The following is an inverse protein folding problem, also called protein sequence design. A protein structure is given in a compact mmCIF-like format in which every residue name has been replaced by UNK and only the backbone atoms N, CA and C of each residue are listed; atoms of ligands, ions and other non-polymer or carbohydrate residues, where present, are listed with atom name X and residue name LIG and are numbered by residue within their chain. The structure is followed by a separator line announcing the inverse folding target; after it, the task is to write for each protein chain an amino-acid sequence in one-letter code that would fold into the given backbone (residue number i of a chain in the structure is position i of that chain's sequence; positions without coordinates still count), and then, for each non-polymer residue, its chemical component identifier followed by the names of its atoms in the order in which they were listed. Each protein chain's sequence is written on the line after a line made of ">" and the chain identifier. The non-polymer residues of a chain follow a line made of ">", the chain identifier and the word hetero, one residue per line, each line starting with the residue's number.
data_IF_411930506630
#
_entry.id   IF_411930506630
#
_cell.length_a   1.000
_cell.length_b   1.000
_cell.length_c   1.000
_cell.angle_alpha   90.00
_cell.angle_beta   90.00
_cell.angle_gamma   90.00
#
_symmetry.space_group_name_H-M   'P 1'
#
loop_
_entity.id
_entity.type
_entity.pdbx_description
1 polymer ?
#
# COMPACT_ATOMS: atom_id res chain seq x y z
N UNK A 1 -23.07 -1.97 -22.21
CA UNK A 1 -22.32 -1.72 -21.45
C UNK A 1 -22.17 -2.81 -20.30
N UNK A 2 -20.57 -3.59 -20.02
CA UNK A 2 -20.16 -4.39 -19.59
C UNK A 2 -19.00 -4.85 -19.76
N UNK A 3 -17.87 -4.46 -18.81
CA UNK A 3 -16.64 -4.57 -18.84
C UNK A 3 -15.78 -4.49 -18.26
N UNK A 4 -16.16 -4.42 -17.04
CA UNK A 4 -16.00 -3.75 -15.14
C UNK A 4 -16.08 -4.64 -14.39
N UNK A 5 -15.66 -6.28 -14.66
CA UNK A 5 -15.73 -7.35 -13.70
C UNK A 5 -14.57 -8.02 -14.25
N UNK A 6 -14.07 -8.22 -15.41
CA UNK A 6 -12.66 -8.46 -15.68
C UNK A 6 -11.79 -7.81 -15.10
N UNK A 7 -11.27 -6.99 -14.71
CA UNK A 7 -9.99 -6.05 -14.08
C UNK A 7 -9.59 -6.37 -12.27
N UNK A 8 -11.14 -6.63 -11.92
CA UNK A 8 -10.57 -6.84 -10.42
C UNK A 8 -9.49 -8.07 -9.89
N UNK A 9 -8.92 -8.73 -10.72
CA UNK A 9 -8.21 -9.73 -10.50
C UNK A 9 -6.72 -9.47 -10.83
N UNK A 10 -6.34 -7.74 -11.89
CA UNK A 10 -5.01 -7.74 -12.04
C UNK A 10 -5.08 -6.35 -11.01
N UNK A 11 -4.10 -6.08 -10.92
CA UNK A 11 -3.27 -4.93 -9.99
C UNK A 11 -1.93 -4.79 -10.66
N UNK A 12 -1.88 -3.03 -11.35
CA UNK A 12 -0.74 -2.60 -12.18
C UNK A 12 0.28 -1.94 -10.75
N UNK A 13 1.68 -2.35 -10.55
CA UNK A 13 2.31 -1.28 -10.67
C UNK A 13 3.57 -0.15 -11.19
N UNK A 14 3.19 1.11 -10.66
CA UNK A 14 3.82 2.31 -12.04
C UNK A 14 4.70 2.76 -11.25
N UNK A 15 6.06 3.42 -11.43
CA UNK A 15 7.16 3.89 -11.09
C UNK A 15 6.80 4.92 -12.33
N UNK A 16 6.45 6.34 -11.86
CA UNK A 16 6.66 7.69 -12.38
C UNK A 16 7.85 8.67 -12.07
N UNK A 17 9.10 8.94 -13.34
CA UNK A 17 10.06 9.77 -13.29
C UNK A 17 9.90 10.56 -13.96
N UNK A 18 10.14 12.14 -13.06
CA UNK A 18 10.29 13.55 -14.14
C UNK A 18 11.80 13.30 -14.73
N UNK A 19 12.05 13.35 -15.57
CA UNK A 19 13.37 13.57 -15.99
C UNK A 19 14.07 14.77 -16.53
N UNK A 20 15.43 15.18 -16.16
CA UNK A 20 16.05 16.25 -16.64
C UNK A 20 16.30 15.99 -17.69
N UNK A 21 16.95 17.15 -18.49
CA UNK A 21 17.93 16.61 -19.79
C UNK A 21 18.79 15.83 -20.16
N UNK A 22 19.60 15.72 -19.42
CA UNK A 22 20.43 14.92 -19.13
C UNK A 22 19.87 13.43 -18.89
N UNK A 23 18.95 13.38 -18.11
CA UNK A 23 18.30 12.27 -17.93
C UNK A 23 17.44 11.32 -18.86
N UNK A 24 17.26 12.82 -19.81
CA UNK A 24 16.10 12.41 -21.34
C UNK A 24 17.14 11.83 -22.25
N UNK A 25 18.81 12.27 -22.21
CA UNK A 25 19.80 12.26 -22.85
C UNK A 25 20.21 10.02 -22.04
N UNK A 26 20.13 10.18 -20.90
CA UNK A 26 20.51 8.56 -20.86
C UNK A 26 19.46 8.25 -20.38
N UNK A 27 17.98 7.69 -20.74
CA UNK A 27 16.94 7.12 -19.84
C UNK A 27 17.37 5.49 -19.69
N UNK A 28 18.09 4.65 -20.54
CA UNK A 28 18.62 3.42 -20.11
C UNK A 28 19.18 3.96 -18.70
N UNK A 29 20.35 4.45 -18.39
CA UNK A 29 20.80 4.71 -16.70
C UNK A 29 19.49 4.83 -15.91
N UNK A 30 18.80 5.71 -16.08
CA UNK A 30 17.50 5.96 -15.27
C UNK A 30 17.02 4.64 -15.00
N UNK A 31 16.48 4.06 -15.94
CA UNK A 31 16.08 2.46 -15.88
C UNK A 31 16.52 1.44 -15.07
N UNK A 32 17.93 1.64 -15.60
CA UNK A 32 18.67 0.32 -14.87
C UNK A 32 18.63 0.94 -13.05
N UNK A 33 18.92 1.99 -12.51
CA UNK A 33 18.77 2.73 -11.52
C UNK A 33 17.55 2.11 -10.67
N UNK A 34 16.83 2.31 -11.16
CA UNK A 34 15.10 1.84 -10.73
C UNK A 34 15.66 0.36 -10.57
N UNK A 35 15.61 -0.07 -11.53
CA UNK A 35 15.39 -1.56 -11.20
C UNK A 35 16.90 -2.42 -10.55
N UNK A 36 17.85 -1.35 -10.15
CA UNK A 36 19.39 -1.36 -9.04
C UNK A 36 18.53 -1.77 -7.96
N UNK A 37 17.51 -0.49 -7.63
CA UNK A 37 16.95 -0.14 -6.24
C UNK A 37 15.89 -1.88 -6.09
N UNK A 38 15.28 -2.22 -7.16
CA UNK A 38 14.00 -3.32 -6.96
C UNK A 38 14.99 -4.10 -6.31
N UNK A 39 16.16 -4.20 -7.04
CA UNK A 39 17.01 -5.50 -6.53
C UNK A 39 17.72 -5.49 -5.53
N UNK A 40 18.24 -4.72 -4.83
CA UNK A 40 18.48 -4.00 -3.41
C UNK A 40 17.38 -3.99 -2.43
N UNK A 41 16.31 -3.57 -2.90
CA UNK A 41 15.08 -4.28 -1.79
C UNK A 41 14.82 -5.55 -1.62
N UNK A 42 15.59 -6.45 -2.32
CA UNK A 42 14.75 -7.50 -2.75
C UNK A 42 15.93 -8.33 -2.20
N UNK A 43 17.35 -8.01 -2.17
CA UNK A 43 18.33 -8.61 -1.54
C UNK A 43 18.82 -8.74 0.14
N UNK A 44 18.22 -7.09 0.69
CA UNK A 44 18.64 -6.81 1.98
C UNK A 44 17.12 -6.78 2.82
N UNK A 45 16.04 -7.06 2.27
CA UNK A 45 14.91 -6.94 2.54
C UNK A 45 14.59 -5.37 2.92
N UNK A 46 13.45 -5.20 3.27
CA UNK A 46 13.00 -3.95 4.27
C UNK A 46 12.74 -3.74 5.77
N UNK A 47 13.77 -2.81 6.03
CA UNK A 47 14.34 -3.08 7.94
C UNK A 47 12.51 -3.41 8.32
N UNK A 48 12.71 -4.09 9.57
CA UNK A 48 11.35 -4.21 10.23
C UNK A 48 11.09 -2.82 10.74
N UNK A 49 12.29 -1.74 10.84
CA UNK A 49 11.16 -0.86 11.70
C UNK A 49 10.69 0.42 10.61
N UNK A 50 10.83 0.15 9.54
CA UNK A 50 9.97 0.99 8.17
C UNK A 50 8.63 0.11 8.38
N UNK A 51 8.52 -0.61 8.60
CA UNK A 51 6.61 -1.33 8.88
C UNK A 51 5.90 -0.66 9.96
N UNK A 52 7.04 -0.29 11.12
CA UNK A 52 6.04 0.10 11.83
C UNK A 52 6.39 1.70 11.85
N UNK A 53 7.16 2.35 11.19
CA UNK A 53 6.81 4.13 10.62
C UNK A 53 6.14 4.07 9.60
N UNK A 54 5.96 3.99 8.79
CA UNK A 54 5.06 3.65 7.50
C UNK A 54 3.30 3.33 8.69
N UNK A 55 3.04 2.53 9.41
CA UNK A 55 2.00 2.80 10.16
C UNK A 55 1.71 3.97 10.90
N UNK A 56 2.81 4.34 11.58
CA UNK A 56 2.85 5.73 12.30
C UNK A 56 2.57 6.79 11.45
N UNK A 57 2.68 7.15 10.53
CA UNK A 57 2.26 7.44 9.89
C UNK A 57 0.99 7.86 9.26
N UNK A 58 0.70 6.36 7.99
CA UNK A 58 -0.90 6.08 8.25
C UNK A 58 -1.53 6.53 9.28
N UNK A 59 -1.44 6.27 10.75
CA UNK A 59 -2.16 6.73 11.50
C UNK A 59 -2.21 8.62 12.15
N UNK A 60 -1.06 8.94 11.65
CA UNK A 60 -0.95 10.36 11.90
C UNK A 60 -1.84 11.17 10.73
N UNK A 61 -1.90 10.87 9.39
CA UNK A 61 -2.42 11.37 8.29
C UNK A 61 -4.01 10.72 8.45
N UNK A 62 -4.26 9.66 9.07
CA UNK A 62 -5.96 9.40 9.77
C UNK A 62 -6.43 10.20 10.54
N UNK A 63 -5.63 10.67 11.61
CA UNK A 63 -5.65 11.56 13.03
C UNK A 63 -6.25 12.70 12.70
N UNK A 64 -5.09 13.40 11.48
CA UNK A 64 -5.38 14.83 11.42
C UNK A 64 -5.58 15.12 9.92
N UNK A 65 -6.52 13.64 9.68
CA UNK A 65 -7.04 14.33 8.42
C UNK A 65 -8.52 15.78 8.30
N UNK A 66 -7.90 16.57 7.33
CA UNK A 66 -8.63 17.41 7.41
C UNK A 66 -9.99 17.19 6.48
N UNK A 67 -10.98 17.95 6.85
CA UNK A 67 -12.47 18.14 5.98
C UNK A 67 -11.90 18.26 4.41
N UNK A 68 -12.02 17.15 3.55
CA UNK A 68 -12.26 17.32 2.01
C UNK A 68 -13.48 17.80 1.82
N UNK A 69 -13.46 17.69 0.42
CA UNK A 69 -14.62 18.59 -0.47
C UNK A 69 -15.89 17.66 -0.19
N UNK A 70 -16.73 18.03 -0.19
CA UNK A 70 -18.27 16.83 0.09
C UNK A 70 -18.41 15.99 -0.76
N UNK A 71 -17.94 16.15 -2.06
CA UNK A 71 -18.49 15.43 -3.49
C UNK A 71 -17.56 14.26 -3.42
N UNK A 72 -16.33 14.22 -3.17
CA UNK A 72 -14.75 13.21 -3.22
C UNK A 72 -15.29 12.71 -2.13
N UNK A 73 -15.38 13.47 -0.87
CA UNK A 73 -15.98 12.37 0.58
C UNK A 73 -17.20 11.53 0.21
N UNK A 74 -18.01 11.52 -0.39
CA UNK A 74 -19.50 10.56 -0.69
C UNK A 74 -18.88 9.94 -1.69
N UNK A 75 -18.03 10.07 -2.57
CA UNK A 75 -17.46 9.21 -3.78
C UNK A 75 -16.64 7.93 -3.16
N UNK A 76 -15.57 8.34 -2.22
CA UNK A 76 -14.85 8.04 -1.17
C UNK A 76 -15.55 7.14 -0.40
N UNK A 77 -16.50 6.96 0.33
CA UNK A 77 -17.66 6.48 0.64
C UNK A 77 -18.56 5.52 0.22
N UNK A 78 -18.80 5.95 -0.80
CA UNK A 78 -19.50 5.06 -1.47
C UNK A 78 -18.34 4.24 -2.30
N UNK A 79 -17.29 4.33 -2.41
CA UNK A 79 -16.47 2.90 -2.83
C UNK A 79 -15.85 2.24 -1.51
N UNK A 80 -15.71 2.89 -0.43
CA UNK A 80 -15.43 1.96 0.80
C UNK A 80 -16.63 1.06 1.20
N UNK A 81 -17.85 1.61 0.74
CA UNK A 81 -18.77 0.64 1.37
C UNK A 81 -19.21 -1.02 0.46
N UNK A 82 -18.26 -0.56 -0.87
CA UNK A 82 -17.82 -2.30 -1.75
C UNK A 82 -17.11 -3.00 -1.07
N UNK A 83 -16.24 -2.18 -0.29
CA UNK A 83 -14.70 -3.21 0.03
C UNK A 83 -14.77 -3.65 1.75
N UNK A 84 -15.60 -2.83 2.43
CA UNK A 84 -15.91 -2.64 3.86
C UNK A 84 -16.90 -2.90 4.34
N UNK A 85 -17.47 -2.93 5.83
CA UNK A 85 -18.58 -3.13 6.65
C UNK A 85 -18.87 -2.12 6.37
N UNK A 86 -20.32 -1.22 6.52
CA UNK A 86 -20.88 0.08 7.30
C UNK A 86 -20.08 0.82 8.13
N UNK A 87 -19.61 -0.10 9.01
CA UNK A 87 -19.10 0.39 10.01
C UNK A 87 -17.55 0.95 10.22
N UNK A 88 -16.93 0.32 8.93
CA UNK A 88 -15.98 0.41 8.62
C UNK A 88 -15.75 1.44 7.18
N UNK A 89 -16.14 2.34 6.74
CA UNK A 89 -16.50 2.36 5.24
C UNK A 89 -14.98 3.97 5.50
N UNK A 90 -16.02 4.39 6.49
CA UNK A 90 -14.43 5.94 7.09
C UNK A 90 -13.57 5.38 7.18
N UNK A 91 -12.64 4.60 8.14
CA UNK A 91 -11.65 4.21 8.10
C UNK A 91 -10.60 3.02 7.63
N UNK A 92 -11.79 2.28 7.26
CA UNK A 92 -11.45 0.60 6.57
C UNK A 92 -10.02 0.93 5.57
N UNK A 93 -10.01 1.61 4.33
CA UNK A 93 -8.87 2.39 3.60
C UNK A 93 -7.72 2.52 3.88
N UNK A 94 -7.86 2.73 5.45
CA UNK A 94 -5.94 3.16 5.95
C UNK A 94 -6.07 2.69 7.58
N UNK A 95 -6.91 1.52 7.91
CA UNK A 95 -6.70 0.89 8.82
C UNK A 95 -6.91 -0.40 9.18
N UNK A 96 -7.06 -1.07 7.62
CA UNK A 96 -7.42 -2.11 7.43
C UNK A 96 -6.26 -2.91 6.68
N UNK A 97 -5.65 -2.55 6.36
CA UNK A 97 -4.70 -2.73 5.79
C UNK A 97 -3.57 -3.85 6.20
N UNK A 98 -4.11 -4.32 7.08
CA UNK A 98 -3.04 -5.83 7.67
C UNK A 98 -4.26 -6.94 8.02
N UNK A 99 -3.82 -8.23 7.76
CA UNK A 99 -4.37 -8.68 8.48
C UNK A 99 -4.93 -9.11 9.56
N UNK A 100 -5.70 -8.97 10.13
CA UNK A 100 -6.73 -8.23 11.34
C UNK A 100 -7.65 -8.96 11.42
N UNK A 101 -7.59 -9.96 12.33
CA UNK A 101 -8.97 -10.78 11.94
C UNK A 101 -10.07 -10.38 12.70
N UNK A 102 -9.63 -9.33 13.81
CA UNK A 102 -10.41 -8.78 14.84
C UNK A 102 -10.94 -7.58 14.00
N UNK A 103 -11.68 -7.31 13.36
CA UNK A 103 -12.25 -5.89 13.18
C UNK A 103 -12.81 -4.87 14.37
N UNK A 104 -13.15 -5.44 15.68
CA UNK A 104 -13.81 -5.05 16.53
C UNK A 104 -12.63 -3.80 17.01
N UNK A 105 -11.34 -4.81 17.42
CA UNK A 105 -10.15 -4.00 17.71
C UNK A 105 -10.31 -2.49 16.90
N UNK A 106 -10.31 -2.21 15.85
CA UNK A 106 -10.01 -1.04 14.99
C UNK A 106 -11.09 -0.47 14.89
N UNK A 107 -12.21 -0.44 15.38
CA UNK A 107 -13.17 0.45 15.62
C UNK A 107 -13.51 1.38 17.11
N UNK A 108 -13.40 0.15 18.00
CA UNK A 108 -13.10 0.53 19.41
C UNK A 108 -12.41 1.34 20.15
N UNK A 109 -11.40 1.18 19.37
CA UNK A 109 -9.98 2.50 19.96
C UNK A 109 -9.86 3.57 19.21
N UNK A 110 -9.74 4.61 19.92
CA UNK A 110 -9.10 5.74 19.85
C UNK A 110 -8.22 6.36 20.07
N UNK A 111 -7.50 5.11 20.68
CA UNK A 111 -5.92 4.65 20.92
C UNK A 111 -5.23 4.63 19.20
N UNK A 112 -4.00 5.31 19.31
CA UNK A 112 -3.73 5.46 18.10
C UNK A 112 -2.39 3.93 18.04
N UNK A 113 -2.40 3.88 16.21
CA UNK A 113 -1.71 2.65 16.10
C UNK A 113 -0.27 2.99 16.06
N UNK A 114 0.51 2.89 16.69
CA UNK A 114 1.60 3.02 16.51
C UNK A 114 2.87 2.28 16.56
N UNK A 115 2.46 0.69 16.69
CA UNK A 115 2.67 -0.58 16.30
C UNK A 115 2.21 -1.66 16.20
N UNK A 116 2.44 -2.80 15.48
CA UNK A 116 1.65 -4.14 14.73
C UNK A 116 1.46 -4.13 16.59
N UNK A 117 0.29 -4.91 17.13
CA UNK A 117 -0.30 -6.06 17.11
C UNK A 117 0.08 -7.06 17.97
N UNK A 118 0.94 -8.11 16.97
CA UNK A 118 1.76 -9.25 17.40
C UNK A 118 3.27 -9.37 16.27
N UNK A 119 3.84 -9.76 16.92
CA UNK A 119 4.97 -10.20 15.26
C UNK A 119 4.80 -10.89 14.94
N UNK A 120 3.70 -11.70 14.53
CA UNK A 120 2.66 -12.64 13.70
C UNK A 120 1.97 -11.68 12.61
N UNK A 121 1.49 -10.44 12.80
CA UNK A 121 1.39 -9.88 11.69
C UNK A 121 2.41 -9.07 11.44
N UNK A 122 3.45 -8.63 11.66
CA UNK A 122 4.55 -7.81 11.39
C UNK A 122 5.09 -8.84 10.28
N UNK A 123 6.04 -10.53 10.38
CA UNK A 123 6.02 -11.04 9.94
C UNK A 123 5.16 -11.77 8.79
N UNK A 124 3.74 -11.68 8.88
CA UNK A 124 3.00 -11.84 7.51
C UNK A 124 3.07 -10.68 6.39
N UNK A 125 2.72 -9.36 7.08
CA UNK A 125 3.36 -8.03 6.17
C UNK A 125 4.39 -8.20 5.47
N UNK A 126 5.81 -8.82 6.15
CA UNK A 126 7.07 -8.60 5.54
C UNK A 126 7.15 -10.20 4.74
N UNK A 127 6.69 -10.54 4.74
CA UNK A 127 5.89 -11.95 3.89
C UNK A 127 4.96 -11.31 2.15
N UNK A 128 4.11 -10.98 2.71
CA UNK A 128 3.79 -10.16 1.43
C UNK A 128 4.07 -9.45 1.16
N UNK A 129 5.32 -8.42 1.58
CA UNK A 129 5.81 -7.38 0.98
C UNK A 129 6.65 -8.00 -0.27
N UNK A 130 8.19 -9.63 0.82
CA UNK A 130 8.60 -10.24 -0.07
C UNK A 130 8.18 -10.89 -1.30
N UNK A 131 7.23 -11.39 -1.27
CA UNK A 131 6.42 -11.95 -2.33
C UNK A 131 6.02 -11.03 -3.81
N UNK A 132 5.68 -9.68 -3.46
CA UNK A 132 5.23 -8.95 -4.44
C UNK A 132 6.47 -8.45 -4.89
N UNK A 133 7.84 -8.37 -4.07
CA UNK A 133 9.00 -7.61 -4.83
C UNK A 133 9.42 -8.69 -5.74
N UNK A 134 9.31 -10.13 -5.05
CA UNK A 134 9.94 -11.09 -6.18
C UNK A 134 9.23 -11.39 -7.59
N UNK A 135 7.98 -10.88 -7.35
CA UNK A 135 6.53 -10.96 -8.13
C UNK A 135 7.17 -9.51 -9.21
N UNK A 136 7.23 -8.85 -8.80
CA UNK A 136 8.09 -7.73 -9.34
C UNK A 136 9.13 -7.49 -11.10
N UNK A 137 10.06 -8.32 -10.95
CA UNK A 137 10.79 -9.05 -11.48
C UNK A 137 10.43 -9.84 -12.51
N UNK A 138 11.08 -9.37 -14.09
CA UNK A 138 10.32 -10.45 -15.32
C UNK A 138 10.75 -12.02 -14.87
N UNK A 139 11.60 -12.02 -14.04
CA UNK A 139 12.33 -13.69 -13.54
C UNK A 139 11.32 -14.65 -13.58
N UNK A 140 9.82 -14.59 -12.75
CA UNK A 140 8.39 -14.53 -12.81
C UNK A 140 7.33 -14.82 -13.18
N UNK A 141 7.84 -13.76 -14.14
CA UNK A 141 6.67 -13.19 -14.94
C UNK A 141 6.35 -14.19 -16.24
N UNK A 142 6.73 -15.16 -16.94
CA UNK A 142 6.96 -15.81 -18.39
C UNK A 142 6.31 -17.19 -17.33
N UNK A 143 5.66 -17.95 -16.28
CA UNK A 143 5.29 -18.95 -16.18
C UNK A 143 3.61 -19.23 -15.89
#
# INVERSE_FOLDING_TARGET
>A
AGGESELSDFESFEVTASLTRLGLENVNSVIESIFSMIVMIRDKSVPKYIYNEVLQLEELGWRFSSKGGVGNYVQGLSNGLQDYPPSLCVAGPRRLALCEEDSSKLLASNAARTSFDSKGQLDFTTKLVADFTDNLTVDNAMY
#
